data_IF_399787670170
#
_entry.id   IF_399787670170
#
_cell.length_a   1.000
_cell.length_b   1.000
_cell.length_c   1.000
_cell.angle_alpha   90.00
_cell.angle_beta   90.00
_cell.angle_gamma   90.00
#
_symmetry.space_group_name_H-M   'P 1'
#
loop_
_entity.id
_entity.type
_entity.pdbx_description
1 polymer ?
#
# COMPACT_ATOMS: atom_id res chain seq x y z
N UNK A 1 -28.77 -3.45 24.48
CA UNK A 1 -28.17 -2.66 22.87
C UNK A 1 -27.75 -4.30 22.43
N UNK A 2 -28.65 -4.61 21.32
CA UNK A 2 -28.77 -6.11 20.49
C UNK A 2 -26.98 -5.31 19.57
N UNK A 3 -26.21 -6.73 19.56
CA UNK A 3 -25.60 -6.21 18.96
C UNK A 3 -26.16 -6.80 17.33
N UNK A 4 -26.44 -6.65 16.59
CA UNK A 4 -26.50 -7.55 15.42
C UNK A 4 -25.58 -7.91 14.70
N UNK A 5 -25.58 -9.20 14.61
CA UNK A 5 -24.43 -10.01 13.98
C UNK A 5 -24.55 -9.63 12.73
N UNK A 6 -24.05 -8.53 11.88
CA UNK A 6 -24.03 -8.78 10.57
C UNK A 6 -23.50 -9.78 9.99
N UNK A 7 -23.89 -10.73 8.96
CA UNK A 7 -23.26 -11.65 8.49
C UNK A 7 -22.51 -11.38 7.01
N UNK A 8 -21.88 -12.38 6.72
CA UNK A 8 -20.61 -12.32 6.05
C UNK A 8 -21.52 -11.72 4.58
N UNK A 9 -22.79 -12.20 4.22
CA UNK A 9 -23.55 -11.98 2.75
C UNK A 9 -24.11 -10.14 3.29
N UNK A 10 -24.68 -9.57 4.78
CA UNK A 10 -24.88 -8.51 4.71
C UNK A 10 -24.11 -7.41 4.53
N UNK A 11 -23.10 -7.93 5.37
CA UNK A 11 -21.42 -6.74 5.04
C UNK A 11 -21.25 -7.20 3.40
N UNK A 12 -20.97 -8.01 2.84
CA UNK A 12 -20.95 -7.75 0.78
C UNK A 12 -22.18 -7.09 0.53
N UNK A 13 -22.88 -7.33 1.08
CA UNK A 13 -24.26 -6.38 0.67
C UNK A 13 -24.45 -4.86 0.61
N UNK A 14 -23.52 -4.59 1.78
CA UNK A 14 -23.59 -3.22 1.81
C UNK A 14 -22.23 -2.68 1.47
N UNK A 15 -21.21 -3.39 1.37
CA UNK A 15 -19.81 -2.75 0.71
C UNK A 15 -19.24 -3.31 -0.56
N UNK A 16 -20.05 -4.16 -1.06
CA UNK A 16 -19.74 -4.85 -2.90
C UNK A 16 -18.64 -5.91 -2.61
N UNK A 17 -18.50 -6.05 -3.71
CA UNK A 17 -17.62 -6.97 -3.91
C UNK A 17 -16.20 -7.24 -3.74
N UNK A 18 -15.62 -8.02 -2.53
CA UNK A 18 -13.97 -7.28 -2.17
C UNK A 18 -13.28 -7.99 -3.06
N UNK A 19 -11.82 -7.76 -2.61
CA UNK A 19 -10.65 -8.18 -2.84
C UNK A 19 -9.89 -9.11 -2.15
N UNK A 20 -9.00 -9.93 -2.23
CA UNK A 20 -8.34 -10.59 -0.84
C UNK A 20 -7.00 -9.96 -1.27
N UNK A 21 -6.21 -9.17 -0.59
CA UNK A 21 -5.41 -9.00 -0.48
C UNK A 21 -4.37 -9.62 0.81
N UNK A 22 -3.03 -10.23 0.63
CA UNK A 22 -2.84 -10.40 2.18
C UNK A 22 -3.32 -11.04 3.48
N UNK A 23 -4.19 -12.18 3.00
CA UNK A 23 -5.21 -12.61 4.10
C UNK A 23 -6.72 -12.13 4.18
N UNK A 24 -6.46 -10.83 4.03
CA UNK A 24 -7.46 -9.90 4.39
C UNK A 24 -8.94 -9.11 3.12
N UNK A 25 -9.51 -9.22 3.04
CA UNK A 25 -10.20 -8.80 1.76
C UNK A 25 -10.86 -7.42 2.23
N UNK A 26 -10.25 -6.26 0.97
CA UNK A 26 -10.88 -5.31 1.09
C UNK A 26 -11.45 -4.69 0.20
N UNK A 27 -12.78 -3.51 0.59
CA UNK A 27 -13.85 -2.88 -0.16
C UNK A 27 -13.07 -1.67 -1.02
N UNK A 28 -13.94 -1.41 -1.67
CA UNK A 28 -13.79 -0.03 -2.77
C UNK A 28 -13.79 1.50 -1.40
N UNK A 29 -14.78 1.02 -0.10
CA UNK A 29 -15.27 2.17 0.51
C UNK A 29 -14.01 2.45 1.53
N UNK A 30 -13.11 1.61 1.57
CA UNK A 30 -12.37 1.04 2.76
C UNK A 30 -12.71 0.09 3.61
N UNK A 31 -13.76 -0.51 3.84
CA UNK A 31 -14.36 -1.58 4.58
C UNK A 31 -12.89 -2.63 4.64
N UNK A 32 -13.47 -3.35 5.38
CA UNK A 32 -12.64 -4.99 5.82
C UNK A 32 -13.00 -5.84 6.21
N UNK A 33 -12.36 -7.33 5.51
CA UNK A 33 -13.37 -8.16 6.37
C UNK A 33 -12.01 -9.42 6.37
N UNK A 34 -11.69 -10.23 7.66
CA UNK A 34 -10.95 -11.45 7.79
C UNK A 34 -11.31 -12.75 6.59
N UNK A 35 -10.50 -13.19 6.29
CA UNK A 35 -10.74 -14.33 5.02
C UNK A 35 -11.53 -15.05 5.70
N UNK A 36 -11.36 -15.59 6.77
CA UNK A 36 -12.71 -16.12 7.26
C UNK A 36 -14.05 -16.04 7.60
N UNK A 37 -14.27 -14.42 7.34
CA UNK A 37 -15.55 -13.56 7.39
C UNK A 37 -15.57 -13.75 9.05
N UNK A 38 -14.97 -13.37 9.95
CA UNK A 38 -15.62 -13.38 10.91
C UNK A 38 -14.84 -12.23 11.83
N UNK A 39 -14.13 -11.38 11.30
CA UNK A 39 -13.72 -10.02 11.62
C UNK A 39 -14.36 -9.18 10.64
N UNK A 40 -14.85 -8.22 10.47
CA UNK A 40 -15.54 -7.07 10.01
C UNK A 40 -15.13 -5.90 10.66
N UNK A 41 -14.77 -5.01 9.51
CA UNK A 41 -14.25 -3.34 10.51
C UNK A 41 -14.85 -2.47 8.58
N UNK A 42 -15.09 -1.73 9.46
CA UNK A 42 -16.45 -0.62 8.64
C UNK A 42 -15.59 -0.31 8.36
N UNK A 43 -16.01 1.01 7.20
CA UNK A 43 -14.72 2.13 6.74
C UNK A 43 -14.30 2.62 7.54
N UNK A 44 -13.08 3.07 7.69
CA UNK A 44 -12.74 3.85 8.79
C UNK A 44 -13.01 5.65 8.08
N UNK A 45 -13.78 5.91 9.48
CA UNK A 45 -14.12 7.61 9.79
C UNK A 45 -13.13 8.40 9.13
N UNK A 46 -11.92 8.07 9.54
CA UNK A 46 -10.97 9.36 8.75
C UNK A 46 -10.32 8.82 7.27
N UNK A 47 -11.03 10.10 6.80
CA UNK A 47 -11.12 9.99 5.36
C UNK A 47 -9.68 9.59 4.71
N UNK A 48 -8.66 9.79 4.85
CA UNK A 48 -7.63 9.70 4.47
C UNK A 48 -6.81 8.65 4.75
N UNK A 49 -7.26 7.89 5.64
CA UNK A 49 -6.78 6.37 5.72
C UNK A 49 -8.10 5.70 4.77
N UNK A 50 -9.61 6.16 4.82
CA UNK A 50 -10.43 5.30 3.78
C UNK A 50 -9.66 5.51 2.60
N UNK A 51 -9.30 6.62 1.98
CA UNK A 51 -8.96 6.51 0.65
C UNK A 51 -7.77 6.16 0.50
N UNK A 52 -6.87 5.69 1.15
CA UNK A 52 -5.62 4.93 1.23
C UNK A 52 -5.52 3.24 1.24
N UNK A 53 -6.83 3.20 1.74
CA UNK A 53 -7.47 1.51 1.95
C UNK A 53 -7.92 1.47 0.90
N UNK A 54 -9.30 2.55 0.29
CA UNK A 54 -9.72 2.01 -1.43
C UNK A 54 -8.34 2.17 -2.68
N UNK A 55 -7.48 2.93 -2.04
CA UNK A 55 -6.60 3.08 -3.21
C UNK A 55 -5.69 1.50 -3.59
N UNK A 56 -5.41 0.87 -2.41
CA UNK A 56 -5.04 -0.88 -2.06
C UNK A 56 -6.17 -1.55 -2.78
N UNK A 57 -7.38 -1.68 -2.88
CA UNK A 57 -8.54 -1.97 -3.77
C UNK A 57 -8.65 -2.14 -5.25
N UNK A 58 -8.42 -0.51 -5.14
CA UNK A 58 -8.86 -0.49 -6.50
C UNK A 58 -7.31 -0.97 -7.55
N UNK A 59 -6.38 -0.50 -6.72
CA UNK A 59 -4.67 -1.24 -7.53
C UNK A 59 -4.61 -2.26 -7.79
N UNK A 60 -5.10 -3.40 -6.50
CA UNK A 60 -5.31 -5.00 -6.97
C UNK A 60 -6.51 -5.31 -7.83
N UNK A 61 -7.75 -4.44 -8.15
CA UNK A 61 -8.74 -4.97 -8.85
C UNK A 61 -8.17 -4.56 -10.70
N UNK A 62 -7.27 -2.96 -11.00
CA UNK A 62 -6.48 -3.27 -11.65
C UNK A 62 -5.23 -4.07 -12.16
N UNK A 63 -4.69 -4.51 -11.32
CA UNK A 63 -3.37 -5.53 -11.48
C UNK A 63 -3.75 -6.95 -11.96
N UNK A 64 -5.28 -7.22 -11.69
CA UNK A 64 -6.08 -8.57 -11.36
C UNK A 64 -6.45 -8.70 -13.35
N UNK A 65 -7.37 -7.28 -13.32
CA UNK A 65 -7.62 -6.90 -14.89
C UNK A 65 -6.56 -6.97 -15.98
N UNK A 66 -5.49 -6.59 -15.23
CA UNK A 66 -4.11 -6.62 -16.48
C UNK A 66 -3.88 -7.70 -16.69
N UNK A 67 -3.95 -8.49 -15.21
CA UNK A 67 -3.22 -10.39 -15.32
C UNK A 67 -4.08 -10.49 -16.58
N UNK A 68 -5.48 -10.63 -15.80
CA UNK A 68 -6.22 -11.26 -16.93
C UNK A 68 -6.42 -11.24 -18.60
N UNK A 69 -6.03 -9.99 -18.55
CA UNK A 69 -6.01 -9.35 -20.27
C UNK A 69 -4.69 -10.11 -20.64
N UNK A 70 -3.52 -10.42 -20.41
CA UNK A 70 -2.82 -10.58 -21.15
C UNK A 70 -2.84 -12.57 -21.07
N UNK A 71 -3.48 -13.12 -20.28
CA UNK A 71 -3.99 -14.37 -20.20
C UNK A 71 -4.72 -14.67 -21.27
N UNK A 72 -5.89 -14.00 -21.31
CA UNK A 72 -6.88 -13.77 -22.56
C UNK A 72 -6.58 -13.97 -23.56
N UNK A 73 -5.07 -12.48 -23.84
CA UNK A 73 -4.41 -12.64 -25.26
C UNK A 73 -3.73 -13.61 -25.62
N UNK A 74 -2.72 -14.17 -24.49
CA UNK A 74 -2.01 -15.20 -25.11
C UNK A 74 -3.03 -16.69 -25.86
N UNK A 75 -4.41 -16.74 -25.25
CA UNK A 75 -5.16 -17.96 -25.01
C UNK A 75 -5.14 -17.56 -26.81
N UNK A 76 -6.44 -16.62 -27.26
CA UNK A 76 -6.26 -16.29 -28.50
C UNK A 76 -4.79 -16.14 -29.15
N UNK A 77 -4.04 -15.74 -29.04
CA UNK A 77 -2.40 -15.58 -30.34
C UNK A 77 -1.93 -17.36 -29.98
N UNK A 78 -2.05 -18.55 -29.38
CA UNK A 78 -2.33 -19.57 -29.38
C UNK A 78 -2.56 -20.34 -29.68
N UNK A 79 -4.43 -20.10 -29.93
CA UNK A 79 -5.26 -20.91 -30.31
C UNK A 79 -5.63 -22.38 -29.25
N UNK A 80 -5.75 -21.87 -27.81
CA UNK A 80 -6.33 -21.79 -26.87
C UNK A 80 -7.50 -21.92 -26.45
N UNK A 81 -8.42 -22.15 -26.00
CA UNK A 81 -9.39 -21.53 -25.49
C UNK A 81 -9.64 -20.96 -24.28
N UNK A 82 -10.75 -19.93 -23.81
CA UNK A 82 -10.32 -19.03 -23.15
C UNK A 82 -10.59 -19.44 -21.88
N UNK A 83 -12.23 -20.25 -22.01
CA UNK A 83 -12.49 -21.00 -21.06
C UNK A 83 -11.80 -21.78 -19.89
N UNK A 84 -10.24 -22.18 -20.15
CA UNK A 84 -9.65 -23.10 -19.67
C UNK A 84 -8.69 -22.29 -18.68
N UNK A 85 -8.94 -21.38 -18.50
CA UNK A 85 -7.88 -19.81 -18.19
C UNK A 85 -8.79 -19.54 -16.81
N UNK A 86 -8.48 -19.95 -15.71
CA UNK A 86 -8.62 -19.39 -14.27
C UNK A 86 -8.59 -18.10 -14.34
N UNK A 87 -9.93 -17.20 -14.59
CA UNK A 87 -9.75 -15.68 -14.76
C UNK A 87 -10.10 -14.87 -12.89
N UNK A 88 -9.30 -13.59 -12.67
CA UNK A 88 -10.12 -13.25 -11.28
C UNK A 88 -11.23 -12.51 -12.23
N UNK A 89 -11.26 -11.95 -12.98
CA UNK A 89 -12.89 -11.05 -13.51
C UNK A 89 -13.69 -12.09 -13.25
N UNK A 90 -15.07 -11.93 -12.69
CA UNK A 90 -16.01 -12.48 -12.86
C UNK A 90 -16.68 -12.25 -14.15
N UNK A 91 -17.84 -12.93 -14.64
CA UNK A 91 -18.79 -12.67 -15.58
C UNK A 91 -18.01 -12.00 -16.73
N UNK A 92 -17.12 -12.60 -17.47
CA UNK A 92 -16.66 -12.54 -18.73
C UNK A 92 -17.25 -12.82 -20.12
N UNK A 93 -16.93 -12.47 -20.77
CA UNK A 93 -17.48 -13.14 -22.10
C UNK A 93 -16.96 -14.84 -22.37
N UNK A 94 -17.97 -15.65 -22.69
CA UNK A 94 -16.92 -16.56 -23.68
C UNK A 94 -16.11 -16.42 -24.82
N UNK A 95 -16.42 -15.58 -25.94
CA UNK A 95 -16.07 -15.05 -26.67
C UNK A 95 -14.48 -14.64 -26.21
N UNK A 96 -13.46 -14.81 -26.70
CA UNK A 96 -11.78 -13.85 -26.28
C UNK A 96 -12.01 -12.36 -26.72
N UNK A 97 -12.58 -12.50 -27.82
CA UNK A 97 -12.19 -10.71 -28.17
C UNK A 97 -13.14 -9.76 -27.72
N UNK A 98 -14.44 -10.34 -27.52
CA UNK A 98 -15.42 -9.85 -26.46
C UNK A 98 -14.44 -9.55 -25.22
N UNK A 99 -14.45 -10.97 -24.48
CA UNK A 99 -13.30 -10.97 -23.18
C UNK A 99 -11.96 -9.23 -23.11
N UNK A 100 -11.61 -9.59 -23.48
CA UNK A 100 -10.64 -8.33 -23.99
C UNK A 100 -11.07 -7.23 -23.97
N UNK A 101 -12.07 -6.93 -25.18
CA UNK A 101 -12.63 -5.52 -24.70
C UNK A 101 -13.66 -5.17 -23.49
N UNK A 102 -14.20 -6.08 -22.67
CA UNK A 102 -14.45 -6.38 -21.51
C UNK A 102 -13.78 -5.90 -20.17
N UNK A 103 -12.60 -6.63 -20.35
CA UNK A 103 -10.48 -6.10 -19.70
C UNK A 103 -10.60 -4.66 -20.06
N UNK A 104 -10.80 -4.49 -20.84
CA UNK A 104 -10.23 -2.75 -21.25
C UNK A 104 -11.07 -2.28 -21.28
N UNK A 105 -12.38 -2.36 -20.84
CA UNK A 105 -13.14 -1.13 -20.22
C UNK A 105 -13.23 -1.28 -18.67
N UNK A 106 -13.16 -2.31 -18.20
CA UNK A 106 -12.77 -2.55 -16.47
C UNK A 106 -11.30 -1.58 -16.01
N UNK A 107 -9.98 -1.90 -16.89
CA UNK A 107 -8.79 -1.04 -16.82
C UNK A 107 -9.33 0.24 -16.68
N UNK A 108 -9.60 0.74 -17.42
CA UNK A 108 -10.03 2.11 -18.23
C UNK A 108 -10.90 2.78 -16.50
N UNK A 109 -11.63 1.81 -16.62
CA UNK A 109 -12.67 2.71 -15.31
C UNK A 109 -12.03 2.31 -13.77
N UNK A 110 -11.00 1.26 -13.60
CA UNK A 110 -10.20 1.25 -12.34
C UNK A 110 -9.22 1.99 -12.15
N UNK A 111 -8.71 2.69 -13.59
CA UNK A 111 -7.88 3.52 -13.66
C UNK A 111 -8.29 5.22 -13.48
N UNK A 112 -9.81 5.52 -13.39
CA UNK A 112 -10.38 6.39 -13.35
C UNK A 112 -10.37 6.87 -11.66
N UNK A 113 -11.46 5.20 -11.33
CA UNK A 113 -11.07 5.46 -9.94
C UNK A 113 -9.96 5.51 -9.09
N UNK A 114 -8.39 4.65 -9.39
CA UNK A 114 -7.42 5.53 -8.78
C UNK A 114 -6.93 6.91 -9.03
N UNK A 115 -7.06 7.21 -10.12
CA UNK A 115 -6.91 8.83 -10.52
C UNK A 115 -7.51 9.73 -9.66
N UNK A 116 -8.76 9.60 -9.31
CA UNK A 116 -9.76 10.33 -8.49
C UNK A 116 -9.42 9.77 -6.61
N UNK A 117 -9.17 9.26 -6.58
CA UNK A 117 -8.84 8.30 -5.02
C UNK A 117 -7.06 9.36 -4.58
N UNK A 118 -6.45 9.26 -5.77
CA UNK A 118 -4.93 10.24 -5.92
C UNK A 118 -5.24 11.19 -5.73
N UNK A 119 -5.88 12.06 -6.42
CA UNK A 119 -6.38 13.67 -6.52
C UNK A 119 -7.27 13.94 -4.93
N UNK A 120 -8.17 13.17 -4.73
CA UNK A 120 -8.48 13.07 -2.89
C UNK A 120 -7.51 13.16 -2.40
N UNK A 121 -6.33 12.18 -1.91
CA UNK A 121 -5.14 12.00 -1.03
C UNK A 121 -4.73 13.57 -1.37
N UNK A 122 -4.24 13.86 -2.42
CA UNK A 122 -3.59 14.80 -2.65
C UNK A 122 -4.07 15.96 -1.83
N UNK A 123 -5.46 16.36 -2.26
CA UNK A 123 -6.12 17.35 -1.91
C UNK A 123 -6.51 17.07 -0.32
N UNK A 124 -6.33 16.29 0.47
CA UNK A 124 -6.49 16.02 2.13
C UNK A 124 -5.55 16.59 2.72
N UNK A 125 -6.06 17.64 3.58
CA UNK A 125 -5.31 18.84 4.35
C UNK A 125 -4.09 18.16 5.24
N UNK A 126 -4.47 16.64 5.53
CA UNK A 126 -3.58 15.94 6.45
C UNK A 126 -2.43 15.54 5.77
N UNK A 127 -2.27 15.38 4.79
CA UNK A 127 -0.84 14.67 4.21
C UNK A 127 -0.18 16.01 3.72
N UNK A 128 -0.13 17.23 3.48
CA UNK A 128 0.46 18.61 3.61
C UNK A 128 1.21 18.04 4.98
N UNK A 129 0.23 18.43 6.27
CA UNK A 129 0.72 18.19 7.70
C UNK A 129 1.58 17.21 7.72
N UNK A 130 1.60 16.27 7.39
CA UNK A 130 1.63 14.75 7.95
C UNK A 130 3.46 15.06 7.01
N UNK A 131 3.52 15.07 5.75
CA UNK A 131 4.30 15.28 5.53
C UNK A 131 5.26 16.25 5.43
N UNK A 132 5.15 17.41 6.10
CA UNK A 132 5.71 18.50 6.68
C UNK A 132 6.08 17.92 7.87
N UNK A 133 5.71 17.39 8.75
CA UNK A 133 6.05 16.27 10.14
C UNK A 133 7.39 15.28 10.11
N UNK A 134 7.04 14.90 9.16
CA UNK A 134 7.76 13.48 8.81
C UNK A 134 9.33 14.18 8.66
N UNK A 135 9.17 15.36 7.57
CA UNK A 135 10.50 16.05 6.80
C UNK A 135 11.28 16.61 7.92
N UNK A 136 10.48 17.65 8.61
CA UNK A 136 10.56 17.93 9.90
C UNK A 136 11.57 17.60 10.92
N UNK A 137 11.11 16.22 11.56
CA UNK A 137 11.37 15.22 11.98
C UNK A 137 13.00 14.49 11.61
N UNK A 138 12.81 14.14 10.20
CA UNK A 138 13.89 13.56 9.62
C UNK A 138 15.22 14.86 9.67
N UNK A 139 14.92 16.02 9.60
CA UNK A 139 15.77 17.25 9.49
C UNK A 139 16.20 17.38 10.85
N UNK A 140 15.73 17.28 12.02
CA UNK A 140 16.00 17.46 13.37
C UNK A 140 17.36 16.35 13.48
N UNK A 141 16.60 14.70 13.33
CA UNK A 141 17.07 13.88 13.26
C UNK A 141 18.91 13.97 12.53
N UNK A 142 18.49 14.23 11.61
CA UNK A 142 20.23 14.60 11.05
C UNK A 142 20.53 15.64 11.39
N UNK A 143 20.18 16.77 11.93
CA UNK A 143 21.35 17.81 12.97
C UNK A 143 21.15 16.94 14.39
N UNK A 144 20.65 16.22 15.12
CA UNK A 144 21.75 16.05 16.01
C UNK A 144 22.70 15.02 15.68
N UNK A 145 22.53 13.90 14.74
CA UNK A 145 23.62 12.87 14.28
C UNK A 145 24.72 14.01 14.02
N UNK A 146 24.57 14.98 13.55
CA UNK A 146 25.72 15.90 13.25
C UNK A 146 26.50 16.55 14.32
N UNK A 147 25.69 16.94 15.47
CA UNK A 147 25.99 17.39 16.24
C UNK A 147 26.96 16.37 17.39
N UNK A 148 26.03 15.13 17.74
CA UNK A 148 27.13 14.37 18.24
C UNK A 148 28.16 13.54 17.19
N UNK A 149 28.14 13.48 16.30
CA UNK A 149 29.75 13.56 15.79
C UNK A 149 30.80 14.07 15.63
N UNK A 150 30.24 15.51 15.62
CA UNK A 150 31.18 16.77 15.85
C UNK A 150 31.48 16.92 17.16
N UNK A 151 30.69 16.25 18.12
CA UNK A 151 31.45 15.71 19.59
C UNK A 151 32.01 15.18 19.65
N UNK A 152 31.94 13.97 19.10
CA UNK A 152 32.64 12.77 19.32
C UNK A 152 33.88 12.89 18.60
N UNK A 153 34.10 14.11 17.07
CA UNK A 153 35.36 14.17 16.64
C UNK A 153 36.18 14.97 17.42
N UNK A 154 35.48 16.42 18.33
CA UNK A 154 35.85 17.13 19.11
C UNK A 154 36.77 16.00 20.63
N UNK A 155 35.67 15.49 21.44
CA UNK A 155 36.16 14.31 22.13
C UNK A 155 37.65 13.65 21.86
N UNK A 156 37.61 13.21 20.72
CA UNK A 156 38.76 12.51 20.06
C UNK A 156 39.71 13.00 19.96
N UNK A 157 39.83 14.22 19.37
CA UNK A 157 40.85 15.23 19.54
C UNK A 157 41.54 15.57 20.57
N UNK A 158 40.64 15.95 21.75
CA UNK A 158 41.06 16.37 23.20
C UNK A 158 41.82 15.03 23.63
N UNK A 159 41.21 13.82 23.69
CA UNK A 159 42.39 12.86 23.64
C UNK A 159 43.30 12.00 23.04
N UNK A 160 43.49 12.94 22.33
CA UNK A 160 45.12 12.40 21.24
C UNK A 160 46.33 13.23 22.11
N UNK A 161 45.52 14.22 22.87
CA UNK A 161 46.95 15.29 22.76
C UNK A 161 47.59 14.90 24.43
N UNK A 162 47.11 13.86 24.88
CA UNK A 162 47.04 13.39 26.50
C UNK A 162 48.32 12.04 26.63
N UNK A 163 49.12 11.39 25.66
CA UNK A 163 49.70 10.17 25.98
C UNK A 163 50.74 10.47 25.00
N UNK A 164 51.49 11.79 25.07
CA UNK A 164 52.71 12.06 25.05
C UNK A 164 53.78 12.44 26.29
N UNK A 165 53.89 11.90 27.43
CA UNK A 165 55.02 11.91 28.59
C UNK A 165 54.91 10.86 29.25
N UNK A 166 56.16 10.65 29.85
CA UNK A 166 56.41 8.77 30.53
C UNK A 166 57.04 8.05 29.43
N UNK A 167 58.32 7.64 29.66
CA UNK A 167 59.46 7.57 30.20
C UNK A 167 60.41 8.32 29.70
N UNK A 168 61.49 9.24 30.38
CA UNK A 168 62.11 8.90 30.68
C UNK A 168 62.89 9.18 32.14
N UNK A 169 63.36 8.02 32.63
CA UNK A 169 64.00 7.89 33.84
C UNK A 169 65.32 6.61 34.43
N UNK A 170 66.44 7.18 33.94
CA UNK A 170 67.57 6.94 34.82
C UNK A 170 67.57 5.42 34.90
N UNK A 171 68.47 4.44 34.69
CA UNK A 171 69.54 3.62 35.78
C UNK A 171 70.83 3.59 34.95
N UNK A 172 71.46 3.50 36.55
CA UNK A 172 73.13 4.06 36.83
C UNK A 172 73.88 3.52 35.95
#
# INVERSE_FOLDING_TARGET
MQQQTATVEAFYAAHGDPVLIDNRRYFADGAQCSRDGFVFLEPPGDDFERLTLSRKYWTEKLRRVRHDFERVKHALTGGRAVNSTTLNTPNLPTDGVAALRHLQAFARYFQGELRRIESEIEATPRMIAHRRNVEAQQQSEREAQRQQAELVATVNAITLDDDTMEDDDDAE
#
